data_IF_571736927957
#
_entry.id   IF_571736927957
#
_cell.length_a   1.000
_cell.length_b   1.000
_cell.length_c   1.000
_cell.angle_alpha   90.00
_cell.angle_beta   90.00
_cell.angle_gamma   90.00
#
_symmetry.space_group_name_H-M   'P 1'
#
loop_
_entity.id
_entity.type
_entity.pdbx_description
1 polymer ?
#
# COMPACT_ATOMS: atom_id res chain seq x y z
N UNK A 1 -42.18 39.25 -53.67
CA UNK A 1 -41.19 37.83 -54.12
C UNK A 1 -40.34 38.25 -52.58
N UNK A 2 -40.85 37.07 -51.74
CA UNK A 2 -39.61 36.74 -50.42
C UNK A 2 -38.81 35.50 -50.54
N UNK A 3 -37.68 36.24 -50.44
CA UNK A 3 -36.59 34.71 -50.10
C UNK A 3 -36.36 34.66 -49.07
N UNK A 4 -37.01 33.17 -48.37
CA UNK A 4 -36.87 32.72 -47.30
C UNK A 4 -35.26 32.01 -47.04
N UNK A 5 -34.64 32.55 -46.65
CA UNK A 5 -33.07 32.37 -45.70
C UNK A 5 -33.14 30.59 -45.18
N UNK A 6 -33.26 29.88 -45.29
CA UNK A 6 -32.60 28.58 -44.48
C UNK A 6 -31.74 28.85 -44.13
N UNK A 7 -31.35 28.90 -42.54
CA UNK A 7 -29.93 28.88 -41.98
C UNK A 7 -30.22 27.39 -40.87
N UNK A 8 -28.94 26.25 -41.56
CA UNK A 8 -29.05 25.03 -41.18
C UNK A 8 -28.02 25.55 -40.21
N UNK A 9 -28.36 24.77 -38.61
CA UNK A 9 -27.31 25.47 -37.41
C UNK A 9 -26.84 23.72 -37.54
N UNK A 10 -25.89 23.34 -37.87
CA UNK A 10 -25.10 22.23 -38.08
C UNK A 10 -24.18 22.15 -35.94
N UNK A 11 -25.30 21.49 -35.36
CA UNK A 11 -24.81 21.53 -33.61
C UNK A 11 -24.00 19.99 -34.47
N UNK A 12 -22.82 20.76 -33.89
CA UNK A 12 -21.24 19.63 -33.43
C UNK A 12 -21.33 19.41 -32.13
N UNK A 13 -22.06 17.73 -32.55
CA UNK A 13 -21.78 17.30 -30.98
C UNK A 13 -20.42 17.02 -30.75
N UNK A 14 -19.84 17.43 -29.60
CA UNK A 14 -18.52 17.13 -29.47
C UNK A 14 -18.82 16.22 -28.73
N UNK A 15 -18.55 14.63 -29.18
CA UNK A 15 -18.80 13.40 -28.48
C UNK A 15 -17.03 13.82 -27.94
N UNK A 16 -17.36 13.95 -26.21
CA UNK A 16 -15.80 13.52 -25.36
C UNK A 16 -15.82 12.37 -25.54
N UNK A 17 -14.98 11.42 -26.69
CA UNK A 17 -14.71 10.29 -26.60
C UNK A 17 -13.98 9.91 -25.26
N UNK A 18 -14.47 9.54 -24.24
CA UNK A 18 -14.18 9.13 -22.88
C UNK A 18 -12.73 8.78 -23.30
N UNK A 19 -11.72 8.64 -22.40
CA UNK A 19 -10.69 8.05 -23.08
C UNK A 19 -10.45 6.91 -21.98
N UNK A 20 -9.87 5.88 -22.13
CA UNK A 20 -9.72 5.04 -20.95
C UNK A 20 -8.90 5.11 -19.80
N UNK A 21 -9.26 5.09 -18.75
CA UNK A 21 -8.96 5.69 -17.73
C UNK A 21 -7.15 4.72 -17.30
N UNK A 22 -7.66 2.83 -17.66
CA UNK A 22 -6.25 2.47 -17.01
C UNK A 22 -6.09 1.97 -18.67
N UNK A 23 -5.07 1.90 -18.80
CA UNK A 23 -3.86 1.12 -20.27
C UNK A 23 -4.04 -0.42 -19.79
N UNK A 24 -4.66 -1.22 -20.18
CA UNK A 24 -4.15 -2.51 -19.54
C UNK A 24 -2.94 -3.13 -20.12
N UNK A 25 -1.92 -4.17 -19.54
CA UNK A 25 -0.89 -4.04 -20.03
C UNK A 25 -0.69 -5.56 -20.19
N UNK A 26 0.48 -6.44 -20.62
CA UNK A 26 0.39 -7.61 -21.03
C UNK A 26 1.10 -7.88 -20.23
N UNK A 27 0.71 -8.62 -18.91
CA UNK A 27 2.03 -9.45 -18.02
C UNK A 27 2.64 -10.82 -18.77
N UNK A 28 2.16 -11.20 -19.44
CA UNK A 28 2.04 -12.64 -19.58
C UNK A 28 2.24 -13.59 -18.79
N UNK A 29 1.19 -13.87 -17.83
CA UNK A 29 1.16 -14.52 -16.85
C UNK A 29 -0.86 -14.79 -16.73
N UNK A 30 -0.58 -15.85 -15.34
CA UNK A 30 -1.95 -15.85 -14.96
C UNK A 30 -2.23 -15.93 -13.42
N UNK A 31 -0.83 -15.75 -13.10
CA UNK A 31 -0.74 -15.78 -11.36
C UNK A 31 -1.86 -14.36 -10.78
N UNK A 32 -2.52 -14.40 -9.67
CA UNK A 32 -2.65 -13.27 -8.82
C UNK A 32 -1.80 -12.47 -8.53
N UNK A 33 -1.98 -11.12 -9.32
CA UNK A 33 -1.01 -10.25 -9.21
C UNK A 33 -1.77 -9.70 -7.29
N UNK A 34 -0.44 -9.18 -6.67
CA UNK A 34 -0.85 -9.20 -5.35
C UNK A 34 -0.31 -7.90 -4.56
N UNK A 35 1.13 -7.44 -5.31
CA UNK A 35 1.80 -6.94 -5.14
C UNK A 35 2.56 -6.03 -6.07
N UNK A 36 2.70 -4.36 -5.89
CA UNK A 36 2.80 -3.99 -6.83
C UNK A 36 3.84 -2.46 -6.57
N UNK A 37 5.24 -2.40 -6.77
CA UNK A 37 6.16 -1.20 -6.29
C UNK A 37 6.55 -0.58 -7.54
N UNK A 38 6.43 1.02 -7.60
CA UNK A 38 6.97 1.65 -8.66
C UNK A 38 8.06 2.46 -7.95
N UNK A 39 8.80 2.71 -8.57
CA UNK A 39 10.07 4.00 -8.35
C UNK A 39 10.16 5.07 -8.89
N UNK A 40 9.10 5.23 -10.10
CA UNK A 40 9.70 6.47 -11.27
C UNK A 40 10.30 5.92 -12.27
N UNK A 41 11.02 6.82 -13.28
CA UNK A 41 11.74 6.91 -14.36
C UNK A 41 11.41 5.29 -14.82
N UNK A 42 10.13 4.94 -15.26
CA UNK A 42 9.53 3.72 -16.31
C UNK A 42 10.05 2.45 -15.12
N UNK A 43 10.18 2.82 -13.90
CA UNK A 43 10.63 1.61 -13.53
C UNK A 43 9.66 1.06 -12.28
N UNK A 44 9.20 -0.48 -11.97
CA UNK A 44 8.27 -1.11 -11.19
C UNK A 44 8.11 -2.45 -11.32
N UNK A 45 8.16 -3.45 -10.21
CA UNK A 45 8.09 -4.70 -9.87
C UNK A 45 6.49 -4.76 -9.03
N UNK A 46 5.94 -6.04 -10.19
CA UNK A 46 4.92 -6.88 -9.41
C UNK A 46 5.55 -8.05 -8.75
N UNK A 47 4.46 -8.75 -7.53
CA UNK A 47 4.53 -9.80 -7.23
C UNK A 47 3.07 -11.06 -6.77
N UNK A 48 3.15 -11.85 -6.79
CA UNK A 48 2.17 -13.08 -7.31
C UNK A 48 2.08 -13.66 -6.60
N UNK A 49 0.94 -14.78 -6.65
CA UNK A 49 1.19 -15.96 -6.70
C UNK A 49 1.84 -17.03 -6.80
N UNK A 50 2.28 -18.40 -6.39
CA UNK A 50 3.13 -19.22 -7.14
C UNK A 50 4.37 -18.82 -7.90
N UNK A 51 5.34 -18.22 -6.35
CA UNK A 51 6.54 -17.56 -6.73
C UNK A 51 6.51 -16.41 -7.67
N UNK A 52 5.68 -16.10 -8.53
CA UNK A 52 5.40 -15.18 -9.62
C UNK A 52 5.89 -13.76 -9.11
N UNK A 53 7.21 -13.11 -9.83
CA UNK A 53 8.09 -11.81 -9.72
C UNK A 53 7.76 -11.21 -11.40
N UNK A 54 7.47 -10.18 -11.74
CA UNK A 54 7.52 -9.44 -13.01
C UNK A 54 8.21 -8.10 -12.41
N UNK A 55 8.81 -7.72 -13.73
CA UNK A 55 9.24 -6.26 -13.54
C UNK A 55 9.09 -5.54 -14.82
N UNK A 56 9.18 -4.37 -15.18
CA UNK A 56 9.44 -3.38 -15.85
C UNK A 56 10.45 -2.21 -16.09
N UNK A 57 11.01 -1.86 -17.15
CA UNK A 57 11.99 -0.66 -16.75
C UNK A 57 11.96 0.25 -17.79
N UNK A 58 10.79 0.54 -18.70
CA UNK A 58 10.09 0.80 -19.63
C UNK A 58 8.67 1.65 -19.60
N UNK A 59 8.52 1.60 -18.10
CA UNK A 59 6.99 2.35 -17.89
C UNK A 59 5.72 1.68 -18.26
N UNK A 60 6.02 0.13 -18.53
CA UNK A 60 4.85 -0.91 -18.87
C UNK A 60 4.79 -1.43 -19.86
N UNK A 61 6.08 -0.91 -21.04
CA UNK A 61 5.99 -1.09 -22.45
C UNK A 61 6.12 -2.94 -22.47
N UNK A 62 7.08 -3.71 -21.71
CA UNK A 62 7.13 -4.48 -21.73
C UNK A 62 7.72 -5.10 -19.85
N UNK A 63 6.70 -6.00 -19.36
CA UNK A 63 6.54 -6.67 -18.12
C UNK A 63 7.48 -8.10 -18.73
N UNK A 64 9.09 -7.88 -17.94
CA UNK A 64 9.95 -9.43 -17.57
C UNK A 64 9.02 -10.09 -16.75
N UNK A 65 8.84 -11.40 -16.83
CA UNK A 65 8.82 -12.34 -15.96
C UNK A 65 10.06 -12.85 -14.98
N UNK A 66 10.42 -12.82 -14.26
CA UNK A 66 11.56 -13.37 -12.98
C UNK A 66 12.31 -14.37 -13.18
N UNK A 67 13.59 -15.36 -12.64
CA UNK A 67 13.31 -16.14 -12.49
C UNK A 67 12.48 -16.52 -11.17
N UNK A 68 12.07 -17.73 -10.63
CA UNK A 68 11.13 -17.89 -9.29
C UNK A 68 12.56 -18.33 -8.24
N UNK A 69 12.93 -17.52 -6.88
CA UNK A 69 13.55 -18.19 -6.21
C UNK A 69 13.47 -19.50 -5.95
N UNK A 70 14.32 -20.15 -5.32
CA UNK A 70 14.52 -21.79 -5.43
C UNK A 70 13.42 -21.84 -4.25
N UNK A 71 12.35 -23.15 -4.31
CA UNK A 71 11.97 -23.64 -3.04
C UNK A 71 10.55 -22.33 -2.57
N UNK A 72 10.28 -21.70 -3.49
CA UNK A 72 8.92 -20.42 -3.63
C UNK A 72 8.29 -20.95 -4.55
N UNK A 73 8.12 -21.75 -5.87
CA UNK A 73 7.02 -22.47 -6.44
C UNK A 73 5.42 -22.23 -6.14
N UNK A 74 5.07 -22.14 -5.25
CA UNK A 74 3.76 -22.45 -4.13
C UNK A 74 3.62 -21.67 -3.19
N UNK A 75 4.70 -20.33 -2.93
CA UNK A 75 4.75 -18.88 -2.51
C UNK A 75 3.51 -17.67 -2.49
N UNK A 76 2.59 -17.35 -2.20
CA UNK A 76 2.04 -16.38 -2.40
C UNK A 76 2.65 -15.49 -2.20
N UNK A 77 3.45 -14.30 -2.98
CA UNK A 77 4.12 -13.22 -2.73
C UNK A 77 3.17 -12.29 -2.84
N UNK A 78 3.13 -11.50 -1.80
CA UNK A 78 2.24 -10.48 -1.39
C UNK A 78 2.43 -9.31 -0.83
N UNK A 79 3.88 -8.78 -1.00
CA UNK A 79 4.81 -7.97 -0.67
C UNK A 79 5.95 -7.71 -1.58
N UNK A 80 6.20 -6.46 -2.28
CA UNK A 80 7.59 -6.14 -2.84
C UNK A 80 7.95 -4.53 -2.59
N UNK A 81 8.87 -4.62 -2.28
CA UNK A 81 9.89 -3.47 -2.56
C UNK A 81 11.08 -3.45 -3.14
N UNK A 82 11.17 -2.71 -4.50
CA UNK A 82 11.86 -2.31 -4.93
C UNK A 82 12.69 -0.72 -4.76
N UNK A 83 14.29 -0.84 -5.03
CA UNK A 83 15.08 0.24 -4.78
C UNK A 83 15.59 0.63 -5.85
N UNK A 84 16.04 -0.22 -7.24
CA UNK A 84 16.18 0.35 -8.35
C UNK A 84 15.57 -0.52 -9.78
N UNK A 85 16.47 -0.36 -10.91
CA UNK A 85 15.94 -1.81 -11.44
C UNK A 85 16.53 -3.34 -11.29
N UNK A 86 17.34 -3.14 -10.55
CA UNK A 86 17.95 -4.67 -10.12
C UNK A 86 18.09 -4.86 -9.36
N UNK A 87 17.61 -4.04 -8.12
CA UNK A 87 17.11 -4.42 -6.70
C UNK A 87 15.94 -4.58 -5.82
N UNK A 88 15.60 -5.47 -5.73
CA UNK A 88 14.25 -5.87 -4.38
C UNK A 88 14.19 -6.77 -3.84
N UNK A 89 13.29 -6.35 -2.88
CA UNK A 89 12.62 -7.27 -1.89
C UNK A 89 11.42 -8.12 -2.01
N UNK A 90 11.08 -9.00 -2.36
CA UNK A 90 9.65 -10.33 -2.08
C UNK A 90 9.65 -10.27 -1.13
N UNK A 91 8.30 -10.71 -0.63
CA UNK A 91 8.08 -10.99 0.55
C UNK A 91 6.86 -12.11 0.49
N UNK A 92 6.68 -13.33 0.90
CA UNK A 92 5.65 -14.45 0.49
C UNK A 92 5.00 -13.91 1.77
N UNK A 93 3.38 -13.94 2.09
CA UNK A 93 2.63 -14.52 2.90
C UNK A 93 2.41 -15.80 3.37
N UNK A 94 1.99 -16.40 4.84
CA UNK A 94 1.64 -17.74 5.12
C UNK A 94 2.31 -17.86 6.71
N UNK A 95 1.48 -19.31 6.90
CA UNK A 95 1.66 -19.18 8.61
C UNK A 95 3.20 -20.18 8.76
N UNK A 96 3.79 -19.65 9.52
CA UNK A 96 5.07 -19.83 10.08
C UNK A 96 6.29 -19.99 8.75
N UNK A 97 6.85 -20.92 8.42
CA UNK A 97 8.16 -20.39 7.23
C UNK A 97 7.89 -20.22 5.76
N UNK A 98 6.42 -20.40 5.36
CA UNK A 98 5.88 -20.01 4.48
C UNK A 98 5.62 -18.48 4.11
N UNK A 99 6.28 -17.63 5.68
CA UNK A 99 6.23 -15.95 5.58
C UNK A 99 7.81 -16.11 5.45
N UNK A 100 8.24 -15.53 4.03
CA UNK A 100 9.92 -15.32 3.74
C UNK A 100 10.16 -14.44 2.83
N UNK A 101 11.72 -13.57 3.38
CA UNK A 101 11.58 -12.43 2.44
C UNK A 101 12.90 -13.33 1.16
N UNK A 102 12.79 -12.88 0.10
CA UNK A 102 13.60 -12.77 -1.14
C UNK A 102 14.48 -11.81 -1.66
N UNK A 103 15.77 -11.47 -1.91
CA UNK A 103 15.79 -10.60 -1.97
C UNK A 103 16.93 -10.77 -3.32
N UNK A 104 16.91 -9.96 -4.55
CA UNK A 104 17.96 -9.81 -5.95
C UNK A 104 18.11 -8.84 -5.69
N UNK A 105 19.75 -8.49 -6.76
CA UNK A 105 20.25 -7.47 -6.89
C UNK A 105 21.15 -7.45 -8.11
N UNK A 106 20.68 -8.57 -9.26
CA UNK A 106 20.82 -8.59 -10.60
C UNK A 106 19.74 -8.61 -11.60
N UNK A 107 18.13 -7.89 -11.28
CA UNK A 107 17.73 -8.01 -12.56
C UNK A 107 16.59 -9.24 -12.03
N UNK A 108 16.80 -9.60 -10.93
CA UNK A 108 15.83 -10.86 -10.98
C UNK A 108 16.27 -11.94 -11.55
N UNK A 109 17.66 -12.01 -11.97
CA UNK A 109 18.23 -13.22 -12.64
C UNK A 109 18.46 -14.22 -11.47
N UNK A 110 18.66 -13.89 -10.57
CA UNK A 110 18.99 -14.99 -9.15
C UNK A 110 18.54 -14.00 -7.86
N UNK A 111 17.93 -15.27 -6.64
CA UNK A 111 17.87 -14.52 -5.53
C UNK A 111 18.14 -15.43 -4.53
N UNK A 112 18.40 -14.43 -3.04
CA UNK A 112 18.83 -14.97 -1.54
C UNK A 112 17.63 -15.09 -0.83
N UNK A 113 17.36 -16.18 0.13
CA UNK A 113 16.93 -16.15 0.56
C UNK A 113 17.67 -15.28 2.25
N UNK A 114 16.75 -14.68 2.11
CA UNK A 114 17.15 -13.59 3.36
C UNK A 114 16.86 -13.37 4.73
N UNK A 115 15.52 -13.71 4.63
CA UNK A 115 14.93 -13.98 6.17
C UNK A 115 13.72 -15.12 5.93
N UNK A 116 13.53 -15.97 7.04
CA UNK A 116 12.20 -17.04 7.14
C UNK A 116 12.04 -16.51 8.56
N UNK A 117 10.02 -16.61 8.60
CA UNK A 117 9.33 -16.52 9.90
C UNK A 117 9.91 -17.29 10.98
N UNK A 118 10.50 -16.26 12.12
CA UNK A 118 10.81 -17.23 13.25
C UNK A 118 9.38 -18.14 14.00
N UNK A 119 8.73 -16.82 13.82
CA UNK A 119 7.48 -17.44 14.54
C UNK A 119 6.45 -18.71 14.06
N UNK A 120 6.28 -20.30 14.26
CA UNK A 120 5.53 -20.90 13.78
C UNK A 120 3.93 -20.64 14.12
N UNK A 121 3.44 -19.60 14.27
CA UNK A 121 2.17 -19.28 14.32
C UNK A 121 1.90 -18.23 13.69
N UNK A 122 3.30 -17.50 13.22
CA UNK A 122 3.35 -15.85 12.78
C UNK A 122 3.24 -15.88 11.18
N UNK A 123 2.37 -14.67 10.32
CA UNK A 123 1.75 -14.48 9.19
C UNK A 123 2.02 -13.41 8.95
N UNK A 124 3.09 -12.96 8.17
CA UNK A 124 3.63 -11.61 7.78
C UNK A 124 2.83 -10.98 6.43
N UNK A 125 2.65 -9.59 6.74
CA UNK A 125 1.37 -8.91 6.23
C UNK A 125 1.83 -7.62 5.09
N UNK A 126 3.04 -6.94 5.57
CA UNK A 126 3.57 -6.28 4.91
C UNK A 126 4.92 -5.86 5.32
N UNK A 127 5.88 -5.01 4.37
CA UNK A 127 7.68 -5.20 4.54
C UNK A 127 7.04 -3.07 3.74
N UNK A 128 8.28 -2.78 4.03
CA UNK A 128 8.41 -1.02 4.35
C UNK A 128 9.27 -1.03 3.78
N UNK A 129 10.06 -0.19 3.05
CA UNK A 129 11.86 0.67 3.51
C UNK A 129 10.80 2.29 3.75
N UNK A 130 11.90 3.01 4.16
CA UNK A 130 11.71 4.53 4.57
C UNK A 130 12.46 4.58 3.15
N UNK A 131 11.17 6.13 3.00
CA UNK A 131 11.71 6.93 1.92
C UNK A 131 13.10 7.46 1.58
N UNK A 132 13.63 7.86 0.88
CA UNK A 132 14.72 8.17 0.24
C UNK A 132 15.11 9.68 1.46
N UNK A 133 15.82 10.34 2.37
CA UNK A 133 15.91 11.20 2.90
C UNK A 133 16.47 12.14 2.36
N UNK A 134 15.93 13.99 2.03
CA UNK A 134 16.63 14.64 1.17
C UNK A 134 18.12 14.84 1.31
N UNK A 135 19.06 14.37 2.24
CA UNK A 135 20.09 14.23 2.12
C UNK A 135 20.80 13.03 1.40
N UNK A 136 20.06 12.26 0.15
CA UNK A 136 20.61 11.12 -0.38
C UNK A 136 20.97 10.10 0.25
N UNK A 137 20.82 10.26 1.36
CA UNK A 137 21.04 8.72 1.79
C UNK A 137 20.20 7.20 1.30
N UNK A 138 21.23 6.10 0.71
CA UNK A 138 20.03 5.24 0.72
C UNK A 138 19.19 4.36 1.32
N UNK A 139 17.83 4.17 0.87
CA UNK A 139 17.08 3.34 1.98
C UNK A 139 17.63 2.14 2.05
N UNK A 140 18.26 2.59 3.99
CA UNK A 140 18.97 1.17 4.31
C UNK A 140 17.65 0.69 5.41
N UNK A 141 17.25 1.41 6.18
CA UNK A 141 15.83 1.14 7.43
C UNK A 141 15.02 0.39 6.56
N UNK A 142 14.02 -0.88 7.11
CA UNK A 142 12.69 -1.41 6.95
C UNK A 142 12.43 -1.94 7.91
N UNK A 143 11.12 -2.26 7.95
CA UNK A 143 10.25 -2.49 9.07
C UNK A 143 9.29 -3.44 7.86
N UNK A 144 9.05 -4.71 8.62
CA UNK A 144 8.40 -6.15 8.16
C UNK A 144 7.13 -6.26 9.58
N UNK A 145 6.24 -6.43 9.13
CA UNK A 145 5.32 -6.65 9.99
C UNK A 145 4.22 -7.68 9.71
N UNK A 146 3.96 -8.30 11.00
CA UNK A 146 2.68 -9.18 10.72
C UNK A 146 1.60 -9.49 11.56
N UNK A 147 0.76 -10.13 11.78
CA UNK A 147 0.00 -11.07 12.60
C UNK A 147 0.36 -10.66 14.00
N UNK A 148 -0.51 -10.32 14.85
CA UNK A 148 -0.22 -10.84 16.30
C UNK A 148 0.17 -12.34 16.77
N UNK A 149 1.41 -12.22 17.70
CA UNK A 149 1.61 -13.51 17.97
C UNK A 149 2.16 -13.50 19.35
N UNK A 150 1.46 -14.39 20.41
CA UNK A 150 1.06 -14.07 21.79
C UNK A 150 1.05 -12.31 21.97
N UNK A 151 -0.20 -12.21 21.20
CA UNK A 151 -1.25 -11.11 22.09
C UNK A 151 0.13 -9.84 21.33
N UNK A 152 0.62 -9.95 20.71
CA UNK A 152 1.30 -8.21 20.22
C UNK A 152 1.73 -8.67 19.15
N UNK A 153 2.01 -7.50 17.98
CA UNK A 153 2.14 -7.26 16.93
C UNK A 153 3.73 -8.19 16.51
N UNK A 154 3.75 -8.83 15.29
CA UNK A 154 5.13 -9.24 14.96
C UNK A 154 5.86 -8.45 13.85
N UNK A 155 6.98 -7.90 14.67
CA UNK A 155 7.37 -6.71 13.97
C UNK A 155 8.83 -6.73 13.84
N UNK A 156 9.55 -6.61 12.79
CA UNK A 156 11.13 -6.65 12.87
C UNK A 156 11.85 -5.64 12.01
N UNK A 157 12.63 -5.61 12.47
CA UNK A 157 13.79 -4.01 11.32
C UNK A 157 14.62 -4.40 10.86
N UNK A 158 15.02 -3.81 9.96
CA UNK A 158 16.49 -3.81 9.16
C UNK A 158 17.30 -2.82 9.31
N UNK A 159 18.69 -2.31 8.98
CA UNK A 159 19.26 -1.52 8.60
C UNK A 159 20.50 -1.70 7.85
N UNK A 160 19.94 -2.49 7.26
CA UNK A 160 21.65 -2.83 6.23
C UNK A 160 20.30 -3.34 4.54
N UNK A 161 19.54 -2.33 4.74
CA UNK A 161 18.72 -2.56 3.15
C UNK A 161 18.34 -3.98 3.07
N UNK A 162 18.09 -4.60 4.10
CA UNK A 162 16.97 -5.95 4.55
C UNK A 162 18.21 -7.26 4.13
N UNK A 163 19.78 -7.11 4.36
CA UNK A 163 20.38 -8.25 4.41
C UNK A 163 20.39 -8.60 5.57
N UNK A 164 19.79 -8.39 6.77
CA UNK A 164 19.74 -8.58 8.20
C UNK A 164 18.08 -8.10 8.46
N UNK A 165 17.29 -9.00 9.02
CA UNK A 165 16.35 -8.81 10.35
C UNK A 165 16.11 -9.11 11.47
N UNK A 166 16.07 -8.24 12.54
CA UNK A 166 15.91 -8.27 13.81
C UNK A 166 14.49 -7.64 13.95
N UNK A 167 14.02 -8.84 15.16
CA UNK A 167 12.76 -8.41 16.20
C UNK A 167 13.00 -7.45 16.77
N UNK A 168 11.68 -6.29 16.73
CA UNK A 168 11.38 -5.24 17.49
C UNK A 168 11.47 -5.59 19.25
N UNK A 169 12.13 -4.94 19.82
CA UNK A 169 12.25 -5.39 21.54
C UNK A 169 13.43 -5.94 21.83
N UNK A 170 14.11 -6.96 20.95
CA UNK A 170 15.54 -7.68 20.96
C UNK A 170 16.89 -6.40 20.28
N UNK A 171 17.65 -5.85 21.26
CA UNK A 171 18.60 -5.13 20.78
C UNK A 171 18.87 -4.13 19.41
N UNK A 172 17.95 -2.84 19.76
CA UNK A 172 18.21 -2.13 18.34
C UNK A 172 19.80 -2.00 18.26
N UNK A 173 19.90 -1.39 16.64
CA UNK A 173 21.53 -0.62 16.09
C UNK A 173 22.32 -0.60 17.57
N UNK A 174 23.02 -1.69 17.66
CA UNK A 174 23.95 -1.22 18.61
C UNK A 174 23.68 -1.68 19.96
N UNK A 175 22.53 -1.83 20.07
CA UNK A 175 22.12 -1.87 22.18
C UNK A 175 22.33 -3.34 22.21
N UNK A 176 22.77 -3.50 23.23
CA UNK A 176 22.79 -4.92 23.79
C UNK A 176 21.73 -5.55 24.53
N UNK A 177 21.01 -4.71 25.03
CA UNK A 177 19.47 -4.86 26.50
C UNK A 177 18.42 -5.54 25.19
N UNK A 178 17.58 -6.21 26.56
CA UNK A 178 16.15 -6.37 26.08
C UNK A 178 15.23 -5.29 26.24
N UNK A 179 14.49 -4.45 25.87
CA UNK A 179 13.75 -3.81 25.76
C UNK A 179 12.52 -4.02 26.54
N UNK A 180 12.49 -4.97 26.62
CA UNK A 180 10.97 -5.29 27.73
C UNK A 180 10.06 -5.38 26.96
N UNK A 181 8.54 -5.79 27.11
CA UNK A 181 7.85 -5.60 26.99
C UNK A 181 6.59 -4.51 26.08
N UNK A 182 7.63 -3.65 25.49
CA UNK A 182 6.95 -2.43 24.74
C UNK A 182 6.91 -2.73 23.40
N UNK A 183 6.06 -3.88 23.33
CA UNK A 183 5.32 -4.26 21.92
C UNK A 183 4.02 -3.45 21.68
N UNK A 184 4.00 -3.54 20.29
CA UNK A 184 2.43 -3.15 20.05
C UNK A 184 1.56 -4.22 20.77
N UNK A 185 0.22 -4.19 21.58
CA UNK A 185 -0.18 -5.18 22.08
C UNK A 185 -1.48 -5.09 20.89
N UNK A 186 -1.56 -6.48 20.17
CA UNK A 186 -3.41 -6.17 19.80
C UNK A 186 -4.46 -6.34 20.99
N UNK A 187 -5.74 -5.99 20.10
CA UNK A 187 -7.07 -5.99 20.65
C UNK A 187 -7.49 -7.71 20.89
N UNK A 188 -8.00 -8.10 20.83
CA UNK A 188 -9.42 -9.61 20.84
C UNK A 188 -9.31 -9.26 19.53
N UNK A 189 -8.89 -10.75 18.48
CA UNK A 189 -9.56 -10.51 17.31
C UNK A 189 -8.96 -9.44 16.48
N UNK A 190 -7.61 -8.80 17.03
CA UNK A 190 -7.36 -7.97 16.04
C UNK A 190 -6.43 -8.79 15.01
N UNK A 191 -6.01 -7.98 14.25
CA UNK A 191 -5.03 -8.44 12.94
C UNK A 191 -4.58 -7.85 12.22
N UNK A 192 -3.91 -7.80 10.90
CA UNK A 192 -3.39 -6.84 10.05
C UNK A 192 -4.09 -7.49 8.96
N UNK A 193 -4.01 -7.19 7.76
CA UNK A 193 -4.29 -7.75 6.04
C UNK A 193 -3.06 -7.39 4.96
N UNK A 194 -2.83 -8.68 4.64
CA UNK A 194 -1.95 -9.02 3.64
C UNK A 194 -2.36 -8.40 1.98
N UNK A 195 -3.12 -7.23 2.39
CA UNK A 195 -4.08 -7.14 1.00
C UNK A 195 -3.13 -6.45 0.02
N UNK A 196 -1.94 -5.79 0.08
CA UNK A 196 -1.24 -5.10 -1.36
C UNK A 196 0.04 -4.62 -0.68
N UNK A 197 0.48 -4.80 0.52
CA UNK A 197 1.85 -4.39 0.94
C UNK A 197 1.55 -3.01 1.93
N UNK A 198 0.71 -2.12 1.67
CA UNK A 198 0.51 -1.02 2.22
C UNK A 198 -0.22 -0.53 3.53
N UNK A 199 -0.25 -1.76 4.20
CA UNK A 199 -0.59 -1.85 5.81
C UNK A 199 -0.15 -1.41 6.78
N UNK A 200 1.62 -0.75 6.27
CA UNK A 200 2.67 0.08 7.26
C UNK A 200 3.01 1.03 5.90
N UNK A 201 3.35 2.06 7.02
CA UNK A 201 3.94 3.70 6.46
C UNK A 201 5.47 3.49 6.85
N UNK A 202 6.64 3.85 6.50
CA UNK A 202 7.69 4.01 7.06
C UNK A 202 8.41 5.07 6.83
N UNK A 203 8.42 5.92 8.13
CA UNK A 203 9.22 7.49 7.73
C UNK A 203 10.58 7.67 7.60
N UNK A 204 11.06 7.05 8.72
CA UNK A 204 12.46 6.96 8.87
C UNK A 204 13.51 6.20 9.66
N UNK A 205 14.31 5.58 10.13
CA UNK A 205 15.08 4.66 11.27
C UNK A 205 13.95 3.46 11.70
N UNK A 206 13.70 4.08 12.77
CA UNK A 206 12.51 3.20 13.68
C UNK A 206 11.33 3.79 13.67
N UNK A 207 10.89 4.77 13.17
CA UNK A 207 9.69 5.33 12.81
C UNK A 207 8.65 4.49 11.71
N UNK A 208 7.42 4.32 12.08
CA UNK A 208 6.48 3.48 11.23
C UNK A 208 5.16 3.58 12.17
N UNK A 209 3.87 3.79 10.67
CA UNK A 209 2.96 3.20 11.66
C UNK A 209 2.02 2.62 10.70
N UNK A 210 1.45 1.66 11.28
CA UNK A 210 0.38 0.45 10.22
C UNK A 210 -1.15 0.51 10.98
N UNK A 211 -1.97 0.14 9.94
CA UNK A 211 -3.16 0.07 10.36
C UNK A 211 -3.73 -1.63 10.29
N UNK A 212 -4.60 -1.38 11.02
CA UNK A 212 -5.59 -2.45 11.85
C UNK A 212 -6.84 -2.93 11.33
N UNK A 213 -7.25 -3.81 11.88
CA UNK A 213 -8.95 -4.44 11.62
C UNK A 213 -9.28 -5.56 12.25
N UNK A 214 -10.58 -6.10 12.24
CA UNK A 214 -11.03 -7.26 12.83
C UNK A 214 -12.09 -7.28 13.53
N UNK A 215 -12.69 -7.86 14.22
CA UNK A 215 -14.00 -7.46 15.18
C UNK A 215 -13.86 -6.07 16.21
N UNK A 216 -12.83 -5.78 16.52
CA UNK A 216 -12.11 -5.07 17.68
C UNK A 216 -12.34 -3.66 17.28
N UNK A 217 -12.49 -3.65 15.71
CA UNK A 217 -12.34 -2.69 15.21
C UNK A 217 -11.11 -2.16 14.39
N UNK A 218 -10.75 -0.93 13.41
CA UNK A 218 -9.62 -0.65 13.16
C UNK A 218 -9.04 0.73 13.96
N UNK A 219 -7.54 0.34 13.65
CA UNK A 219 -6.96 1.39 14.51
C UNK A 219 -5.79 1.62 13.47
N UNK A 220 -5.36 3.01 13.68
CA UNK A 220 -3.87 3.48 13.28
C UNK A 220 -3.09 3.21 14.52
N UNK A 221 -1.97 2.50 14.61
CA UNK A 221 -0.79 2.44 15.41
C UNK A 221 0.41 3.20 15.15
N UNK A 222 0.76 3.62 15.65
CA UNK A 222 1.80 4.53 15.32
C UNK A 222 2.85 4.21 16.60
N UNK A 223 4.58 4.34 16.27
CA UNK A 223 5.53 4.13 17.00
C UNK A 223 5.52 6.13 17.68
N UNK A 224 5.81 6.19 19.02
CA UNK A 224 6.20 7.63 19.06
C UNK A 224 7.78 7.74 18.83
N UNK A 225 7.33 9.09 18.27
CA UNK A 225 8.73 9.99 17.80
C UNK A 225 9.60 10.55 18.85
N UNK A 226 10.04 9.79 20.01
CA UNK A 226 10.99 10.28 21.28
C UNK A 226 12.36 10.02 20.68
N UNK A 227 12.66 11.18 20.32
CA UNK A 227 14.35 11.70 20.11
C UNK A 227 15.00 10.27 19.17
N UNK A 228 15.94 11.28 18.28
CA UNK A 228 16.51 10.76 17.16
C UNK A 228 17.95 10.13 17.30
N UNK A 229 17.93 9.88 18.78
CA UNK A 229 19.27 9.67 19.08
C UNK A 229 19.16 8.92 20.66
N UNK A 230 17.97 8.63 21.16
CA UNK A 230 17.77 7.35 22.27
C UNK A 230 17.95 5.76 21.57
N UNK A 231 17.95 5.44 22.54
CA UNK A 231 17.48 4.20 22.24
C UNK A 231 16.53 3.26 21.79
N UNK A 232 16.48 2.25 20.88
CA UNK A 232 14.76 2.14 20.25
C UNK A 232 14.18 1.27 21.08
N UNK A 233 14.69 0.91 22.48
CA UNK A 233 13.98 0.85 23.87
C UNK A 233 12.50 1.86 24.16
N UNK A 234 12.90 3.16 24.34
CA UNK A 234 12.47 4.12 24.56
C UNK A 234 10.97 4.35 23.16
N UNK A 235 11.21 4.24 22.73
CA UNK A 235 9.89 4.11 21.55
C UNK A 235 8.56 3.51 22.20
N UNK A 236 7.81 4.19 22.38
CA UNK A 236 5.98 3.41 22.79
C UNK A 236 5.41 3.60 21.71
N UNK A 237 4.20 2.92 21.85
CA UNK A 237 3.37 2.75 20.30
C UNK A 237 2.10 3.54 21.15
N UNK A 238 1.71 4.15 20.53
CA UNK A 238 0.47 4.54 20.58
C UNK A 238 -0.97 4.31 19.41
N UNK A 239 -2.23 4.47 19.83
CA UNK A 239 -3.35 4.38 18.57
C UNK A 239 -4.31 5.35 18.22
N UNK A 240 -4.96 5.49 17.72
CA UNK A 240 -6.05 6.09 17.41
C UNK A 240 -7.27 5.28 16.54
N UNK A 241 -8.39 5.10 17.05
CA UNK A 241 -9.57 4.16 16.77
C UNK A 241 -9.95 4.84 15.59
N UNK A 242 -10.02 4.06 14.34
CA UNK A 242 -10.78 4.67 12.97
C UNK A 242 -12.32 3.97 12.79
N UNK A 243 -12.62 5.15 12.58
CA UNK A 243 -14.05 4.49 12.16
C UNK A 243 -14.25 4.36 10.98
N UNK A 244 -14.10 3.01 10.87
CA UNK A 244 -14.25 1.81 9.67
C UNK A 244 -14.92 0.52 9.95
N UNK A 245 -15.13 0.05 8.72
CA UNK A 245 -15.83 -1.10 9.06
C UNK A 245 -15.45 -2.10 9.96
N UNK A 246 -15.88 -2.93 10.87
CA UNK A 246 -16.09 -3.69 12.47
C UNK A 246 -16.77 -4.76 12.62
N UNK A 247 -17.55 -5.22 12.03
CA UNK A 247 -18.69 -6.61 11.81
C UNK A 247 -18.37 -7.29 12.12
N UNK A 248 -17.27 -7.93 11.15
CA UNK A 248 -16.57 -9.51 10.79
C UNK A 248 -14.88 -9.06 11.21
N UNK A 249 -14.16 -10.19 11.29
CA UNK A 249 -12.96 -10.92 10.94
C UNK A 249 -12.34 -10.47 9.39
N UNK A 250 -13.17 -9.98 8.55
CA UNK A 250 -12.76 -9.37 7.67
C UNK A 250 -12.72 -8.20 7.27
N UNK A 251 -13.03 -7.21 8.14
CA UNK A 251 -13.74 -5.74 8.15
C UNK A 251 -12.69 -5.27 8.77
N UNK A 252 -12.12 -3.86 8.30
CA UNK A 252 -10.91 -2.90 9.05
C UNK A 252 -10.23 -2.31 7.70
N UNK A 253 -9.18 -1.44 8.25
CA UNK A 253 -8.03 -0.77 7.56
C UNK A 253 -7.25 -2.04 7.02
N UNK A 254 -7.12 -1.61 5.20
CA UNK A 254 -6.16 -2.37 4.39
C UNK A 254 -5.11 -1.83 3.80
N UNK A 255 -5.18 -0.56 3.78
CA UNK A 255 -3.89 0.32 3.47
C UNK A 255 -4.20 1.65 3.67
N UNK A 256 -2.74 2.10 4.35
CA UNK A 256 -2.67 3.96 4.68
C UNK A 256 -1.19 4.40 3.52
N UNK A 257 -1.75 5.52 2.86
CA UNK A 257 -0.51 6.42 2.37
C UNK A 257 -0.59 8.04 2.94
N UNK A 258 0.57 8.78 2.36
CA UNK A 258 1.05 9.62 2.92
C UNK A 258 0.58 10.75 1.55
N UNK A 259 0.08 12.46 2.42
CA UNK A 259 0.18 13.12 1.14
C UNK A 259 1.46 13.88 1.37
N UNK A 260 2.15 13.78 2.55
CA UNK A 260 3.60 14.11 2.22
C UNK A 260 4.51 12.70 3.39
N UNK A 261 5.60 12.84 2.72
CA UNK A 261 6.39 11.28 3.06
C UNK A 261 7.18 11.84 4.53
N UNK A 262 7.66 13.04 4.37
CA UNK A 262 8.88 13.69 5.45
C UNK A 262 8.99 14.40 6.44
N UNK A 263 7.39 15.19 6.60
CA UNK A 263 7.10 16.14 7.58
C UNK A 263 6.12 16.14 8.21
N UNK A 264 5.67 16.93 9.63
CA UNK A 264 4.73 16.92 10.24
C UNK A 264 4.01 18.65 9.70
N UNK A 265 3.14 18.85 9.09
CA UNK A 265 1.77 17.81 9.67
C UNK A 265 1.74 16.93 9.15
N UNK A 266 1.38 15.50 9.64
CA UNK A 266 1.26 14.55 8.56
C UNK A 266 -0.86 14.41 8.49
N UNK A 267 -0.62 13.85 6.75
CA UNK A 267 -1.90 14.13 6.29
C UNK A 267 -1.92 12.46 5.36
N UNK A 268 -2.52 11.52 6.15
CA UNK A 268 -2.33 10.17 5.66
C UNK A 268 -4.12 10.02 5.60
N UNK A 269 -4.15 8.94 4.12
CA UNK A 269 -5.48 8.79 3.87
C UNK A 269 -5.54 7.11 4.38
N UNK A 270 -6.51 6.58 4.80
CA UNK A 270 -6.70 5.13 5.26
C UNK A 270 -8.02 4.57 4.52
N UNK A 271 -7.85 3.54 3.92
CA UNK A 271 -8.84 2.82 2.89
C UNK A 271 -9.01 1.66 3.92
N UNK A 272 -10.07 0.60 3.53
CA UNK A 272 -10.38 -0.43 3.88
C UNK A 272 -11.84 -0.90 3.67
N UNK A 273 -12.48 -1.09 4.62
CA UNK A 273 -13.82 -1.72 4.59
C UNK A 273 -13.93 -3.54 5.03
N UNK A 274 -15.20 -4.32 4.24
CA UNK A 274 -15.59 -5.38 4.84
C UNK A 274 -15.19 -6.30 3.13
N UNK A 275 -14.07 -6.97 3.07
CA UNK A 275 -13.43 -7.88 1.72
C UNK A 275 -14.31 -8.73 1.48
N UNK A 276 -15.55 -9.61 2.14
CA UNK A 276 -16.67 -9.97 1.90
C UNK A 276 -17.23 -9.38 1.15
N UNK A 277 -17.77 -8.18 1.47
CA UNK A 277 -18.80 -6.96 1.23
C UNK A 277 -18.19 -6.08 0.12
N UNK A 278 -17.82 -6.54 -0.69
CA UNK A 278 -16.72 -5.43 -2.32
C UNK A 278 -17.39 -4.36 -2.11
N UNK A 279 -19.23 -4.58 -2.55
CA UNK A 279 -19.71 -3.57 -2.91
C UNK A 279 -20.33 -2.62 -1.57
N UNK A 280 -20.21 -2.50 -0.32
CA UNK A 280 -20.67 -1.89 0.48
C UNK A 280 -19.94 -0.90 0.91
N UNK A 281 -20.08 0.02 0.56
CA UNK A 281 -19.41 1.91 0.72
C UNK A 281 -19.20 2.46 2.32
N UNK A 282 -20.25 2.08 3.17
CA UNK A 282 -19.92 2.80 4.43
C UNK A 282 -18.92 2.04 5.20
N UNK A 283 -18.24 3.22 5.76
CA UNK A 283 -16.65 2.98 6.58
C UNK A 283 -15.61 2.44 5.64
N UNK A 284 -15.35 2.62 4.59
CA UNK A 284 -14.24 2.29 3.78
C UNK A 284 -13.13 3.09 3.45
N UNK A 285 -13.06 4.63 3.82
CA UNK A 285 -12.08 5.30 3.82
C UNK A 285 -12.10 6.41 4.96
N UNK A 286 -11.67 7.19 5.45
CA UNK A 286 -10.69 7.95 6.31
C UNK A 286 -9.83 9.14 6.25
N UNK A 287 -9.99 10.01 6.41
CA UNK A 287 -8.54 11.07 6.30
C UNK A 287 -7.80 11.15 7.85
N UNK A 288 -6.77 11.32 8.23
CA UNK A 288 -5.87 11.14 9.52
C UNK A 288 -5.30 12.39 9.51
N UNK A 289 -5.26 13.67 9.73
CA UNK A 289 -4.33 14.74 9.89
C UNK A 289 -3.84 15.00 11.11
N UNK A 290 -2.46 14.93 11.28
CA UNK A 290 -1.87 15.71 12.83
C UNK A 290 -1.90 17.33 12.61
N UNK A 291 -1.71 17.78 13.86
CA UNK A 291 -1.77 19.45 14.05
C UNK A 291 -0.60 19.84 13.67
N UNK A 292 -0.44 21.00 13.16
CA UNK A 292 0.78 21.38 12.76
C UNK A 292 1.92 22.08 13.97
N UNK A 293 3.34 21.71 13.69
CA UNK A 293 3.91 22.44 14.62
C UNK A 293 4.35 21.52 15.97
N UNK A 294 4.05 20.73 16.46
CA UNK A 294 4.62 19.97 17.65
C UNK A 294 5.00 18.60 18.22
N UNK A 295 6.44 18.54 18.47
CA UNK A 295 6.92 17.59 18.86
C UNK A 295 6.24 17.25 20.31
N UNK A 296 5.02 16.36 20.28
CA UNK A 296 4.79 15.63 21.56
C UNK A 296 3.75 14.72 21.29
N UNK A 297 3.66 13.89 22.58
CA UNK A 297 3.07 12.33 22.09
C UNK A 297 1.42 12.48 21.51
N UNK A 298 1.70 12.23 20.80
CA UNK A 298 0.87 11.88 19.59
C UNK A 298 -0.60 11.29 19.54
N UNK A 299 -0.97 10.61 20.98
CA UNK A 299 -2.28 10.37 21.12
C UNK A 299 -3.37 11.39 21.37
N UNK A 300 -3.31 12.80 21.30
CA UNK A 300 -4.25 13.75 21.71
C UNK A 300 -3.98 15.00 20.27
N UNK A 301 -3.29 14.73 18.97
CA UNK A 301 -3.46 15.59 18.23
C UNK A 301 -3.88 15.21 16.71
N UNK A 302 -4.00 13.80 17.15
CA UNK A 302 -5.07 13.14 15.65
C UNK A 302 -6.46 13.60 14.94
N UNK A 303 -6.63 14.31 13.66
CA UNK A 303 -7.99 14.55 13.77
C UNK A 303 -8.86 13.13 12.72
N UNK A 304 -9.88 12.88 12.75
CA UNK A 304 -9.98 11.69 11.56
C UNK A 304 -11.12 12.18 11.13
N UNK A 305 -11.29 12.53 9.94
CA UNK A 305 -12.56 12.87 9.25
C UNK A 305 -12.75 12.08 8.15
N UNK A 306 -14.03 11.37 8.21
CA UNK A 306 -14.87 10.72 7.38
C UNK A 306 -15.38 11.05 6.26
N UNK A 307 -15.76 10.73 4.92
CA UNK A 307 -15.94 11.05 3.50
C UNK A 307 -17.77 11.71 3.67
N UNK A 308 -17.75 13.03 3.06
CA UNK A 308 -19.35 12.93 2.55
C UNK A 308 -19.58 11.76 2.00
N UNK A 309 -18.73 11.86 0.67
CA UNK A 309 -19.17 10.84 -0.25
C UNK A 309 -17.67 9.42 -0.57
N UNK A 310 -18.18 8.55 0.65
CA UNK A 310 -17.06 7.41 0.50
C UNK A 310 -16.47 6.92 -1.12
N UNK A 311 -15.39 6.56 -1.26
CA UNK A 311 -15.56 5.35 -2.33
C UNK A 311 -16.47 4.42 -2.75
N UNK A 312 -16.44 3.67 -3.90
CA UNK A 312 -17.73 3.42 -4.40
C UNK A 312 -17.42 1.53 -3.77
N UNK A 313 -17.34 0.91 -2.47
CA UNK A 313 -17.33 -0.27 -2.28
C UNK A 313 -15.94 -0.46 -1.02
N UNK A 314 -15.57 -1.79 -0.77
CA UNK A 314 -14.24 -2.44 -0.30
C UNK A 314 -12.91 -1.46 -0.99
N UNK A 315 -11.87 -0.87 -0.40
CA UNK A 315 -10.79 -0.69 -1.25
C UNK A 315 -9.33 -1.13 -0.41
N UNK A 316 -8.82 -2.10 -1.27
CA UNK A 316 -7.78 -2.77 -0.89
C UNK A 316 -6.47 -1.87 -0.98
N UNK A 317 -6.12 -0.40 -1.58
CA UNK A 317 -5.04 0.42 -1.82
C UNK A 317 -5.42 1.50 -1.94
N UNK A 318 -4.28 2.48 -1.59
CA UNK A 318 -4.76 4.12 -1.75
C UNK A 318 -3.09 4.41 -2.00
N UNK A 319 -2.98 5.65 -3.23
CA UNK A 319 -1.86 6.13 -3.27
C UNK A 319 -2.17 7.85 -3.62
N UNK A 320 -1.21 8.46 -3.32
CA UNK A 320 -1.20 10.00 -3.79
C UNK A 320 -0.32 10.50 -4.31
N UNK A 321 -0.94 11.32 -5.39
CA UNK A 321 -0.46 11.92 -6.60
C UNK A 321 -0.17 13.39 -5.95
N UNK A 322 1.17 13.62 -5.80
CA UNK A 322 1.34 15.09 -5.89
C UNK A 322 1.68 16.02 -6.95
N UNK A 323 1.17 15.12 -7.65
CA UNK A 323 1.87 16.88 -9.44
C UNK A 323 0.13 16.52 -9.43
N UNK A 324 -0.88 16.26 -9.07
CA UNK A 324 -2.34 16.86 -9.32
C UNK A 324 -2.62 16.78 -8.48
N UNK A 325 -2.51 16.49 -7.19
CA UNK A 325 -2.99 16.59 -5.44
C UNK A 325 -4.16 15.91 -5.18
N UNK A 326 -4.11 14.22 -5.77
CA UNK A 326 -5.66 13.56 -6.08
C UNK A 326 -5.03 12.36 -5.15
N UNK A 327 -5.81 12.34 -4.57
CA UNK A 327 -5.57 10.52 -4.16
C UNK A 327 -6.37 9.61 -4.99
N UNK A 328 -5.97 8.19 -4.66
CA UNK A 328 -5.86 7.10 -5.99
C UNK A 328 -6.92 5.89 -5.02
N UNK A 329 -7.92 5.34 -5.16
CA UNK A 329 -8.03 4.50 -4.11
C UNK A 329 -8.53 3.41 -5.57
N UNK A 330 -7.91 1.86 -5.24
CA UNK A 330 -8.95 0.92 -5.85
C UNK A 330 -8.98 -0.43 -4.92
N UNK A 331 -9.88 -1.43 -5.57
CA UNK A 331 -10.72 -2.59 -5.24
C UNK A 331 -11.10 -3.50 -5.77
N UNK A 332 -12.07 -4.26 -5.59
CA UNK A 332 -12.14 -5.38 -6.22
C UNK A 332 -13.29 -5.05 -7.58
N UNK A 333 -14.16 -3.67 -7.09
CA UNK A 333 -15.39 -3.11 -7.86
C UNK A 333 -14.78 -1.98 -8.50
N UNK A 334 -13.65 -1.62 -8.10
CA UNK A 334 -13.38 -0.65 -8.86
C UNK A 334 -12.44 0.66 -8.57
N UNK A 335 -12.39 1.95 -8.90
CA UNK A 335 -11.04 3.19 -8.83
C UNK A 335 -12.08 3.84 -8.04
N UNK A 336 -11.58 4.65 -7.39
CA UNK A 336 -12.28 6.20 -7.09
C UNK A 336 -10.74 7.34 -7.24
N UNK A 337 -11.23 8.42 -7.25
CA UNK A 337 -10.40 9.22 -6.75
C UNK A 337 -10.72 10.83 -6.05
N UNK A 338 -10.00 11.63 -5.09
CA UNK A 338 -10.28 12.63 -4.39
C UNK A 338 -9.56 13.40 -4.69
N UNK A 339 -9.72 14.52 -4.99
CA UNK A 339 -9.04 16.39 -5.39
C UNK A 339 -9.45 16.88 -3.90
N UNK A 340 -9.75 16.78 -2.96
CA UNK A 340 -10.41 17.43 -1.53
C UNK A 340 -10.34 16.42 -0.10
N UNK A 341 -8.95 15.98 -0.48
CA UNK A 341 -8.38 15.37 1.07
C UNK A 341 -9.60 14.17 1.31
N UNK A 342 -10.31 13.82 0.46
CA UNK A 342 -11.09 12.17 1.05
C UNK A 342 -11.83 12.66 1.34
N UNK A 343 -12.97 14.07 1.44
CA UNK A 343 -14.11 14.31 1.36
C UNK A 343 -15.28 13.99 0.87
N UNK A 344 -14.52 13.95 -0.47
CA UNK A 344 -15.32 13.09 -1.67
C UNK A 344 -14.67 12.51 -2.72
N UNK A 345 -15.31 11.57 -2.74
CA UNK A 345 -14.37 10.48 -3.67
C UNK A 345 -15.68 10.50 -5.29
N UNK A 346 -14.88 10.63 -6.33
CA UNK A 346 -15.87 9.78 -7.97
C UNK A 346 -15.15 8.95 -7.93
N UNK A 347 -16.08 7.60 -8.52
CA UNK A 347 -15.47 6.61 -9.12
C UNK A 347 -15.11 6.76 -10.87
N UNK A 348 -13.92 6.68 -10.99
CA UNK A 348 -13.24 6.49 -12.26
C UNK A 348 -14.07 5.10 -12.88
N UNK A 349 -14.63 5.71 -13.96
CA UNK A 349 -15.89 4.70 -14.72
C UNK A 349 -15.12 4.28 -16.19
N UNK A 350 -14.50 2.97 -16.63
CA UNK A 350 -14.56 2.71 -18.14
C UNK A 350 -15.38 3.64 -19.19
N UNK A 351 -14.65 3.91 -20.33
CA UNK A 351 -14.88 4.38 -21.50
C UNK A 351 -16.02 3.61 -22.41
N UNK A 352 -17.10 3.80 -22.86
CA UNK A 352 -17.78 3.24 -23.33
C UNK A 352 -17.49 2.04 -24.06
N UNK A 353 -16.48 2.75 -24.68
CA UNK A 353 -15.92 1.79 -25.57
C UNK A 353 -14.72 0.60 -25.12
N UNK A 354 -14.82 0.44 -23.76
CA UNK A 354 -13.72 -0.42 -22.91
C UNK A 354 -14.94 -1.84 -22.56
N UNK A 355 -14.42 -2.60 -21.95
CA UNK A 355 -14.77 -3.58 -21.04
C UNK A 355 -15.62 -2.91 -19.75
N UNK A 356 -16.92 -3.58 -19.26
CA UNK A 356 -16.84 -3.32 -17.97
C UNK A 356 -16.20 -2.99 -16.84
N UNK A 357 -15.61 -4.06 -16.80
CA UNK A 357 -14.72 -4.22 -15.77
C UNK A 357 -13.76 -3.97 -15.58
N UNK A 358 -13.17 -2.92 -16.89
CA UNK A 358 -12.00 -2.40 -17.08
C UNK A 358 -11.42 -1.40 -16.32
N UNK A 359 -12.04 -1.34 -15.22
CA UNK A 359 -11.40 -0.80 -13.77
C UNK A 359 -11.17 -1.30 -13.05
N UNK A 360 -11.94 -3.06 -12.65
CA UNK A 360 -12.50 -3.54 -11.91
C UNK A 360 -10.99 -3.75 -11.56
N UNK A 361 -11.50 -5.02 -10.33
CA UNK A 361 -10.46 -6.32 -10.50
C UNK A 361 -9.27 -5.85 -9.64
N UNK A 362 -8.74 -4.89 -8.89
CA UNK A 362 -7.77 -4.31 -8.76
C UNK A 362 -7.22 -5.33 -6.77
N UNK A 363 -5.85 -5.62 -6.70
CA UNK A 363 -5.80 -5.81 -5.27
C UNK A 363 -4.34 -4.34 -4.64
N UNK A 364 -4.01 -4.58 -5.90
CA UNK A 364 -2.64 -3.07 -5.11
C UNK A 364 -2.26 -2.10 -6.03
N UNK A 365 -2.35 -1.03 -5.68
CA UNK A 365 -1.93 0.49 -6.47
C UNK A 365 -0.56 0.69 -5.99
N UNK A 366 0.57 1.03 -6.80
CA UNK A 366 1.45 2.00 -6.57
C UNK A 366 1.82 2.75 -8.23
N UNK A 367 1.52 4.02 -8.12
CA UNK A 367 1.31 4.91 -9.67
C UNK A 367 2.21 5.02 -10.21
N UNK A 368 2.23 4.45 -11.43
CA UNK A 368 0.78 4.47 -12.26
C UNK A 368 0.19 3.58 -12.65
N UNK A 369 1.32 2.70 -11.57
CA UNK A 369 0.29 1.11 -12.39
C UNK A 369 -0.60 0.59 -11.02
N UNK A 370 -1.36 -0.26 -11.49
CA UNK A 370 -1.93 -1.23 -10.44
C UNK A 370 -2.32 -2.71 -10.90
N UNK A 371 -2.54 -3.92 -9.83
CA UNK A 371 -2.39 -5.44 -10.19
C UNK A 371 -3.69 -5.81 -10.08
N UNK A 372 -3.72 -6.63 -10.23
CA UNK A 372 -5.26 -7.64 -9.91
C UNK A 372 -5.09 -9.15 -10.28
N UNK A 373 -6.11 -10.16 -9.96
CA UNK A 373 -5.82 -11.45 -9.96
C UNK A 373 -5.85 -11.52 -11.88
N UNK A 374 -5.15 -12.75 -12.00
CA UNK A 374 -5.18 -13.42 -13.49
C UNK A 374 -3.90 -12.45 -14.17
N UNK A 375 -3.30 -12.01 -13.59
CA UNK A 375 -1.90 -11.57 -14.11
C UNK A 375 -2.41 -9.55 -14.50
N UNK A 376 -3.33 -9.09 -14.40
CA UNK A 376 -4.01 -8.36 -14.25
C UNK A 376 -3.16 -6.87 -14.24
N UNK A 377 -2.49 -5.94 -14.67
CA UNK A 377 -2.16 -5.23 -14.51
C UNK A 377 -2.54 -3.92 -15.44
N UNK A 378 -2.66 -2.60 -15.16
CA UNK A 378 -3.29 -1.45 -15.41
C UNK A 378 -1.99 0.02 -15.51
N UNK A 379 -1.93 0.67 -16.24
CA UNK A 379 -1.22 1.97 -16.07
C UNK A 379 -2.61 2.57 -16.30
N UNK A 380 -2.41 3.72 -15.16
CA UNK A 380 -3.38 4.86 -14.86
C UNK A 380 -2.87 6.11 -15.89
N UNK A 381 -4.07 6.62 -16.80
CA UNK A 381 -3.45 8.14 -17.38
C UNK A 381 -3.52 9.31 -16.49
N UNK A 382 -2.32 9.37 -16.69
CA UNK A 382 -2.72 11.08 -16.14
C UNK A 382 -3.74 11.82 -16.20
N UNK A 383 -3.96 12.00 -17.26
CA UNK A 383 -4.90 13.08 -17.84
C UNK A 383 -6.15 13.30 -16.94
N UNK A 384 -6.71 12.01 -16.55
CA UNK A 384 -7.72 11.29 -15.74
C UNK A 384 -7.82 12.26 -14.37
N UNK A 385 -6.34 12.58 -13.82
CA UNK A 385 -6.17 13.30 -12.26
C UNK A 385 -6.16 14.37 -12.65
N UNK A 386 -6.64 14.86 -13.90
CA UNK A 386 -6.27 16.36 -13.94
C UNK A 386 -7.55 16.87 -13.16
N UNK A 387 -7.85 18.17 -12.78
CA UNK A 387 -9.20 18.76 -12.77
C UNK A 387 -10.14 19.30 -13.81
#
# INVERSE_FOLDING_TARGET
>A
MWRLLLVIALLFAFSSSGSAQWRMQDSHTSADLRGIHSIGNGIAWASGTNGTVLRTADDGEHWQACTKPSGAEGLDFRGIQAFDANTAIVMSSGKGDLSRLYKTVDGCQTWKLVFTNPDKDGFWDAVRFSQPWPTGQSETSGVLIGDPVAGSFSIFLTSDSGETWRRWGRGGFGWKGDCGERKPKAGKDEALFAASNESVFHFFSSNFLFVTGGRSGARLVYSDLHDFDGPPCWTTFSSVSLPLARASSSAGAFAVAAKNSTYFPLRLMVVGGDYTKPDESSGNAVFVSSKDGVHVPFSSYFTVTTPVTPPDGYRSSVAYDASTNTWVTVGPNGSDISTDDGLNWRALKPAPTEAPDADKNWNALSLPFAVGPRGRIGKLRTEVLKP
#
